data_IF_807518551939
#
_entry.id   IF_807518551939
#
_cell.length_a   1.000
_cell.length_b   1.000
_cell.length_c   1.000
_cell.angle_alpha   90.00
_cell.angle_beta   90.00
_cell.angle_gamma   90.00
#
_symmetry.space_group_name_H-M   'P 1'
#
loop_
_entity.id
_entity.type
_entity.pdbx_description
1 polymer ?
#
# COMPACT_ATOMS: atom_id res chain seq x y z
N UNK A 1 -2.85 24.03 4.68
CA UNK A 1 -3.01 24.22 6.25
C UNK A 1 -2.02 23.61 6.72
N UNK A 2 -1.35 23.72 8.03
CA UNK A 2 -0.20 23.12 8.83
C UNK A 2 -0.16 21.63 8.89
N UNK A 3 -2.04 20.93 9.29
CA UNK A 3 -2.09 19.72 9.11
C UNK A 3 -2.10 18.77 8.14
N UNK A 4 -2.15 19.02 6.61
CA UNK A 4 -2.03 18.59 5.35
C UNK A 4 -0.49 18.61 5.20
N UNK A 5 0.57 19.56 5.74
CA UNK A 5 2.06 19.72 5.24
C UNK A 5 2.42 18.38 6.40
N UNK A 6 2.54 18.54 7.74
CA UNK A 6 2.74 17.44 8.38
C UNK A 6 2.18 16.26 7.82
N UNK A 7 0.79 15.67 7.72
CA UNK A 7 0.27 14.59 6.78
C UNK A 7 1.03 14.19 5.38
N UNK A 8 1.09 15.08 4.49
CA UNK A 8 2.29 14.90 3.61
C UNK A 8 3.92 14.44 4.29
N UNK A 9 4.29 14.84 4.90
CA UNK A 9 5.86 14.97 5.60
C UNK A 9 5.85 13.45 6.18
N UNK A 10 4.83 12.73 6.88
CA UNK A 10 4.63 11.29 7.57
C UNK A 10 4.13 10.41 6.21
N UNK A 11 3.45 10.98 5.47
CA UNK A 11 3.29 9.88 4.16
C UNK A 11 4.90 9.48 3.52
N UNK A 12 5.33 10.93 3.53
CA UNK A 12 6.89 11.08 2.75
C UNK A 12 8.00 10.00 3.10
N UNK A 13 8.22 10.00 4.72
CA UNK A 13 8.47 9.40 5.53
C UNK A 13 8.86 8.31 5.49
N UNK A 14 7.38 7.47 5.99
CA UNK A 14 7.36 6.20 5.63
C UNK A 14 7.39 5.67 4.11
N UNK A 15 7.12 6.25 2.88
CA UNK A 15 7.18 6.05 1.88
C UNK A 15 9.00 5.51 1.77
N UNK A 16 9.84 6.83 2.21
CA UNK A 16 11.34 6.77 2.15
C UNK A 16 11.93 5.71 3.30
N UNK A 17 10.84 5.11 3.87
CA UNK A 17 11.70 4.19 4.89
C UNK A 17 11.76 2.87 3.86
N UNK A 18 10.90 2.33 3.15
CA UNK A 18 10.68 1.38 2.46
C UNK A 18 11.79 0.79 1.54
N UNK A 19 12.20 -0.80 1.56
CA UNK A 19 13.75 -0.83 1.14
C UNK A 19 12.49 -0.93 -0.39
N UNK A 20 12.62 -0.27 -1.49
CA UNK A 20 12.48 -0.58 -2.93
C UNK A 20 13.39 -1.72 -3.33
N UNK A 21 13.09 -2.57 -4.52
CA UNK A 21 13.75 -3.34 -4.65
C UNK A 21 14.31 -2.93 -6.41
N UNK A 22 15.08 -3.42 -7.45
CA UNK A 22 15.60 -2.71 -8.19
C UNK A 22 14.39 -1.45 -9.45
N UNK A 23 13.13 -2.33 -9.27
CA UNK A 23 11.85 -1.85 -10.26
C UNK A 23 11.20 -0.74 -9.49
N UNK A 24 11.54 -0.44 -8.30
CA UNK A 24 10.68 0.70 -7.56
C UNK A 24 9.74 0.03 -6.56
N UNK A 25 9.71 -1.86 -6.86
CA UNK A 25 8.48 -2.38 -6.48
C UNK A 25 8.90 -2.82 -4.87
N UNK A 26 7.69 -3.14 -4.24
CA UNK A 26 7.86 -4.22 -2.58
C UNK A 26 6.78 -4.89 -2.65
N UNK A 27 6.82 -5.96 -1.49
CA UNK A 27 5.68 -6.74 -1.54
C UNK A 27 4.56 -6.18 -0.51
N UNK A 28 3.61 -6.44 -0.75
CA UNK A 28 2.67 -6.38 0.07
C UNK A 28 1.50 -7.46 -0.08
N UNK A 29 1.28 -7.36 1.55
CA UNK A 29 0.42 -8.43 2.13
C UNK A 29 -0.89 -8.15 2.69
N UNK A 30 -2.19 -8.08 1.86
CA UNK A 30 -3.57 -7.75 2.73
C UNK A 30 -4.14 -8.73 3.58
N UNK A 31 -4.04 -8.96 5.00
CA UNK A 31 -4.92 -9.80 5.67
C UNK A 31 -5.92 -9.07 6.55
N UNK A 32 -6.91 -9.92 7.11
CA UNK A 32 -8.03 -9.69 8.03
C UNK A 32 -8.07 -9.38 9.15
N UNK A 33 -8.39 -8.17 10.10
CA UNK A 33 -8.06 -7.81 11.57
C UNK A 33 -7.76 -8.81 12.32
N UNK A 34 -8.79 -9.81 12.11
CA UNK A 34 -9.12 -10.98 12.74
C UNK A 34 -9.68 -11.57 12.04
N UNK A 35 -9.65 -12.91 12.04
CA UNK A 35 -8.47 -13.78 12.60
C UNK A 35 -6.78 -13.77 11.72
N UNK A 36 -6.62 -12.98 11.14
CA UNK A 36 -5.53 -12.81 10.41
C UNK A 36 -5.20 -13.51 9.41
N UNK A 37 -6.55 -14.22 8.49
CA UNK A 37 -6.17 -14.76 7.45
C UNK A 37 -5.86 -14.27 6.37
N UNK A 38 -4.84 -14.46 5.61
CA UNK A 38 -4.25 -14.07 4.16
C UNK A 38 -5.05 -13.63 3.38
N UNK A 39 -5.67 -12.13 2.52
CA UNK A 39 -6.67 -12.71 1.52
C UNK A 39 -5.94 -12.31 0.10
N UNK A 40 -4.47 -11.41 0.15
CA UNK A 40 -4.41 -11.31 -1.28
C UNK A 40 -2.54 -11.09 -1.15
N UNK A 41 -1.86 -11.07 -1.81
CA UNK A 41 -0.66 -10.65 -2.19
C UNK A 41 -0.27 -10.04 -3.40
N UNK A 42 0.32 -9.04 -3.34
CA UNK A 42 0.56 -8.18 -4.77
C UNK A 42 1.94 -7.60 -4.71
N UNK A 43 1.99 -7.07 -5.65
CA UNK A 43 3.35 -5.80 -5.57
C UNK A 43 2.84 -4.57 -4.93
N UNK A 44 3.32 -3.51 -4.92
CA UNK A 44 3.10 -2.03 -4.66
C UNK A 44 4.40 -1.32 -5.16
N UNK A 45 4.03 -0.08 -5.83
CA UNK A 45 5.05 0.88 -5.41
C UNK A 45 4.62 1.93 -4.86
N UNK A 46 5.47 3.18 -4.89
CA UNK A 46 5.55 4.31 -4.24
C UNK A 46 4.07 4.76 -4.43
N UNK A 47 3.15 4.92 -5.52
CA UNK A 47 2.04 5.52 -5.72
C UNK A 47 1.13 4.66 -5.26
N UNK A 48 0.89 3.43 -5.06
CA UNK A 48 0.31 2.47 -5.23
C UNK A 48 0.51 2.25 -3.51
N UNK A 49 1.16 3.04 -2.67
CA UNK A 49 1.07 2.93 -1.50
C UNK A 49 0.44 3.80 -0.82
N UNK A 50 1.03 5.29 -1.63
CA UNK A 50 0.37 6.67 -1.31
C UNK A 50 -1.56 6.90 -1.84
N UNK A 51 -1.99 6.17 -2.60
CA UNK A 51 -3.05 5.91 -3.06
C UNK A 51 -3.85 5.35 -1.53
N UNK A 52 -3.01 3.75 -1.15
CA UNK A 52 -3.51 3.07 -0.17
C UNK A 52 -3.90 3.74 1.18
N UNK A 53 -2.57 4.39 1.27
CA UNK A 53 -3.47 5.49 2.74
C UNK A 53 -3.87 6.64 2.34
N UNK A 54 -3.99 7.31 1.68
CA UNK A 54 -4.84 8.10 1.15
C UNK A 54 -6.65 7.99 1.21
N UNK A 55 -6.90 6.86 -0.03
CA UNK A 55 -8.19 6.33 0.08
C UNK A 55 -8.50 5.05 1.15
N UNK A 56 -7.67 4.73 1.92
CA UNK A 56 -7.99 3.78 2.78
C UNK A 56 -8.50 2.28 2.22
N UNK A 57 -8.07 2.31 0.93
CA UNK A 57 -8.76 0.88 0.04
C UNK A 57 -7.10 0.10 -0.39
N UNK A 58 -7.37 -0.81 -0.57
CA UNK A 58 -6.09 -2.02 -0.62
C UNK A 58 -5.43 -1.47 -2.47
N UNK A 59 -4.68 -0.76 -2.61
CA UNK A 59 -3.98 -0.31 -4.01
C UNK A 59 -3.10 -1.55 -4.51
N UNK A 60 -2.62 -2.10 -5.29
CA UNK A 60 -1.50 -2.64 -5.78
C UNK A 60 -0.83 -1.92 -7.41
N UNK A 61 0.08 -2.45 -7.42
CA UNK A 61 0.79 -2.35 -8.81
C UNK A 61 0.91 -3.41 -9.70
N UNK A 62 0.37 -3.28 -10.76
CA UNK A 62 0.18 -4.53 -11.80
C UNK A 62 1.52 -3.74 -12.60
N UNK A 63 2.70 -5.62 -12.44
CA UNK A 63 4.01 -5.05 -13.30
C UNK A 63 3.64 -5.76 -14.97
N UNK A 64 2.33 -6.13 -15.03
CA UNK A 64 2.36 -6.90 -16.32
C UNK A 64 1.86 -5.10 -16.80
N UNK A 65 0.76 -4.51 -16.43
CA UNK A 65 -0.05 -3.52 -17.40
C UNK A 65 1.02 -2.27 -16.75
N UNK A 66 1.76 -2.43 -15.98
CA UNK A 66 2.42 -0.93 -15.51
C UNK A 66 1.56 -0.06 -14.99
N UNK A 67 0.30 -0.14 -14.32
CA UNK A 67 -0.65 0.70 -13.61
C UNK A 67 -1.16 -0.04 -12.32
N UNK A 68 -1.51 1.23 -11.82
CA UNK A 68 -2.36 0.92 -10.24
C UNK A 68 -3.31 0.32 -10.22
N UNK A 69 -3.96 -0.78 -9.45
CA UNK A 69 -4.82 -1.53 -9.52
C UNK A 69 -5.89 -1.01 -8.21
N UNK A 70 -6.92 -0.68 -7.58
CA UNK A 70 -7.46 -0.53 -6.47
C UNK A 70 -8.51 -2.05 -6.24
N UNK A 71 -8.07 -2.51 -5.44
CA UNK A 71 -9.20 -3.87 -5.13
C UNK A 71 -10.09 -3.54 -5.01
N UNK A 72 -11.34 -4.36 -5.74
CA UNK A 72 -12.69 -4.04 -5.94
C UNK A 72 -13.28 -2.88 -6.85
N UNK A 73 -12.34 -2.21 -7.22
CA UNK A 73 -12.70 -1.15 -8.65
C UNK A 73 -13.89 -1.63 -9.60
N UNK A 74 -13.39 -2.99 -10.11
CA UNK A 74 -14.23 -3.63 -10.54
C UNK A 74 -15.74 -4.01 -10.34
N UNK A 75 -15.44 -4.88 -9.21
CA UNK A 75 -16.64 -5.91 -8.31
C UNK A 75 -17.49 -5.03 -7.40
N UNK A 76 -16.74 -4.16 -6.95
CA UNK A 76 -17.69 -3.23 -6.14
C UNK A 76 -17.01 -3.73 -4.48
N UNK A 77 -15.78 -4.50 -4.35
CA UNK A 77 -15.67 -5.65 -3.26
C UNK A 77 -14.35 -5.06 -2.70
N UNK A 78 -14.46 -4.67 -1.82
CA UNK A 78 -12.95 -3.48 -1.30
C UNK A 78 -12.42 -4.06 -0.14
N UNK A 79 -10.93 -4.14 -0.39
CA UNK A 79 -10.56 -4.03 1.21
C UNK A 79 -10.51 -2.98 1.93
N UNK A 80 -10.67 -2.58 2.98
CA UNK A 80 -10.57 -1.28 3.63
C UNK A 80 -9.56 -1.27 4.47
N UNK A 81 -8.34 -0.85 4.51
CA UNK A 81 -6.99 -0.68 5.43
C UNK A 81 -7.63 -0.07 6.54
N UNK A 82 -7.18 -0.91 7.37
CA UNK A 82 -7.30 -0.15 9.01
C UNK A 82 -5.66 0.45 9.26
N UNK A 83 -4.73 -0.70 9.31
CA UNK A 83 -3.29 -0.40 10.09
C UNK A 83 -2.95 -1.22 7.98
N UNK A 84 -1.52 -0.27 8.71
CA UNK A 84 -0.15 -0.28 7.16
C UNK A 84 1.19 -1.21 8.22
N UNK A 85 1.82 -2.03 8.71
CA UNK A 85 2.85 -2.55 9.05
C UNK A 85 3.91 -2.49 7.67
N UNK A 86 5.40 -2.62 8.40
CA UNK A 86 6.55 -2.21 7.48
C UNK A 86 7.56 -4.03 7.85
N UNK A 87 7.47 -4.82 7.47
CA UNK A 87 8.85 -5.97 7.88
C UNK A 87 9.74 -5.70 8.65
N UNK A 88 10.81 -6.55 9.29
CA UNK A 88 11.84 -5.97 9.73
C UNK A 88 13.18 -5.64 8.97
N UNK A 89 12.89 -6.04 7.77
CA UNK A 89 14.54 -5.47 6.91
C UNK A 89 13.31 -4.36 5.60
N UNK A 90 12.11 -3.95 5.97
CA UNK A 90 11.10 -3.34 5.32
C UNK A 90 11.01 -3.42 3.62
N UNK A 91 10.99 -4.92 2.86
CA UNK A 91 11.10 -4.92 1.96
C UNK A 91 9.07 -5.54 1.51
N UNK A 92 8.73 -5.70 3.12
CA UNK A 92 7.06 -5.75 2.51
C UNK A 92 6.53 -5.26 3.69
#
# INVERSE_FOLDING_TARGET
>A
GLNLLKFSFLVDTLLDSIKWEDKGLAVAIAQTVDPGAILMQGFINREALATTISSKKATFFSRSQASLWTKGETSNIFINVHDIFVDCDRDS
#
